data_IF_668613208880
#
_entry.id   IF_668613208880
#
_cell.length_a   1.000
_cell.length_b   1.000
_cell.length_c   1.000
_cell.angle_alpha   90.00
_cell.angle_beta   90.00
_cell.angle_gamma   90.00
#
_symmetry.space_group_name_H-M   'P 1'
#
loop_
_entity.id
_entity.type
_entity.pdbx_description
1 polymer ?
#
# COMPACT_ATOMS: atom_id res chain seq x y z
N UNK A 1 2.63 -18.48 23.73
CA UNK A 1 1.80 -17.32 24.69
C UNK A 1 0.53 -17.14 24.40
N UNK A 2 -0.30 -17.69 25.88
CA UNK A 2 -1.82 -17.46 25.21
C UNK A 2 -2.01 -16.02 25.26
N UNK A 3 -2.83 -15.61 24.04
CA UNK A 3 -2.90 -13.84 23.56
C UNK A 3 -4.01 -13.66 24.55
N UNK A 4 -4.07 -13.19 25.27
CA UNK A 4 -5.59 -12.66 25.78
C UNK A 4 -6.54 -11.74 25.05
N UNK A 5 -7.56 -11.99 24.79
CA UNK A 5 -8.18 -11.91 24.07
C UNK A 5 -8.43 -10.06 24.18
N UNK A 6 -7.75 -9.02 22.92
CA UNK A 6 -8.34 -7.75 23.33
C UNK A 6 -9.64 -7.30 23.01
N UNK A 7 -10.75 -6.74 23.97
CA UNK A 7 -11.52 -6.47 23.98
C UNK A 7 -12.22 -4.65 23.39
N UNK A 8 -13.39 -4.90 22.42
CA UNK A 8 -13.09 -2.93 22.37
C UNK A 8 -13.62 -2.96 23.43
N UNK A 9 -13.71 -1.73 23.92
CA UNK A 9 -13.59 -0.97 25.01
C UNK A 9 -14.35 0.47 25.02
N UNK A 10 -14.22 0.86 23.74
CA UNK A 10 -14.58 2.61 23.11
C UNK A 10 -15.18 2.32 22.32
N UNK A 11 -16.02 3.60 21.92
CA UNK A 11 -16.11 4.01 20.16
C UNK A 11 -14.83 4.17 19.57
N UNK A 12 -13.91 4.59 20.26
CA UNK A 12 -12.75 5.25 19.23
C UNK A 12 -12.25 3.71 18.97
N UNK A 13 -11.83 2.68 19.58
CA UNK A 13 -11.42 1.13 19.43
C UNK A 13 -12.55 0.60 18.43
N UNK A 14 -13.67 0.78 18.52
CA UNK A 14 -14.89 0.56 17.60
C UNK A 14 -14.67 0.89 16.11
N UNK A 15 -14.46 2.04 15.79
CA UNK A 15 -13.99 2.62 15.25
C UNK A 15 -12.91 2.65 14.09
N UNK A 16 -11.96 2.60 15.16
CA UNK A 16 -10.56 2.33 14.31
C UNK A 16 -10.56 0.61 13.94
N UNK A 17 -10.88 -0.41 14.56
CA UNK A 17 -11.50 -1.30 14.02
C UNK A 17 -11.94 -1.41 12.77
N UNK A 18 -13.41 -0.98 12.44
CA UNK A 18 -14.24 -0.60 11.69
C UNK A 18 -13.13 0.06 10.26
N UNK A 19 -12.35 0.74 10.58
CA UNK A 19 -11.15 1.89 9.43
C UNK A 19 -9.78 0.80 9.30
N UNK A 20 -9.93 -0.14 9.95
CA UNK A 20 -8.33 -0.95 10.01
C UNK A 20 -8.34 -1.29 8.34
N UNK A 21 -9.58 -1.45 7.66
CA UNK A 21 -9.24 -2.21 6.19
C UNK A 21 -8.84 -1.06 5.09
N UNK A 22 -8.52 0.35 5.46
CA UNK A 22 -7.83 1.36 4.78
C UNK A 22 -6.99 1.14 4.35
N UNK A 23 -5.57 1.13 5.22
CA UNK A 23 -4.25 0.91 4.91
C UNK A 23 -3.75 -0.43 4.08
N UNK A 24 -4.59 -1.49 4.11
CA UNK A 24 -4.36 -2.97 3.76
C UNK A 24 -4.93 -2.37 1.73
N UNK A 25 -6.26 -1.80 1.92
CA UNK A 25 -6.62 -1.72 0.93
C UNK A 25 -5.66 -0.82 -0.34
N UNK A 26 -4.79 0.33 0.39
CA UNK A 26 -4.16 1.46 -0.33
C UNK A 26 -3.09 0.50 -0.62
N UNK A 27 -1.93 -0.68 0.08
CA UNK A 27 -0.95 -1.10 -0.21
C UNK A 27 -1.38 -2.03 -0.96
N UNK A 28 -2.67 -2.48 -0.78
CA UNK A 28 -3.24 -4.06 -2.65
C UNK A 28 -3.31 -3.00 -3.37
N UNK A 29 -3.62 -2.04 -3.50
CA UNK A 29 -4.14 -1.51 -4.82
C UNK A 29 -2.76 -0.59 -5.13
N UNK A 30 -1.66 -0.07 -4.55
CA UNK A 30 -0.22 0.13 -5.37
C UNK A 30 0.38 -1.33 -6.02
N UNK A 31 0.07 -2.65 -5.43
CA UNK A 31 0.43 -3.48 -5.65
C UNK A 31 -0.02 -3.83 -6.96
N UNK A 32 -1.70 -3.81 -7.17
CA UNK A 32 -2.67 -4.09 -8.46
C UNK A 32 -2.32 -3.25 -10.07
N UNK A 33 -1.27 -1.82 -9.80
CA UNK A 33 -1.11 -1.55 -10.44
C UNK A 33 0.52 -1.23 -10.98
N UNK A 34 1.08 -2.19 -9.87
CA UNK A 34 2.53 -2.43 -10.37
C UNK A 34 3.49 -1.11 -9.94
N UNK A 35 2.65 -0.32 -8.98
CA UNK A 35 3.54 0.99 -8.81
C UNK A 35 4.86 0.71 -8.26
N UNK A 36 5.23 0.11 -7.74
CA UNK A 36 6.61 -0.15 -6.86
C UNK A 36 7.71 -0.70 -7.58
N UNK A 37 7.26 -1.66 -8.63
CA UNK A 37 7.92 -2.10 -9.66
C UNK A 37 8.23 -0.89 -10.61
N UNK A 38 6.77 -0.17 -11.24
CA UNK A 38 7.43 0.59 -11.93
C UNK A 38 7.99 2.04 -11.80
N UNK A 39 8.08 2.13 -10.33
CA UNK A 39 9.08 2.98 -9.86
C UNK A 39 10.33 2.59 -9.46
N UNK A 40 11.05 2.85 -10.77
CA UNK A 40 12.78 2.89 -11.12
C UNK A 40 12.94 3.74 -9.45
N UNK A 41 14.72 3.43 -9.50
CA UNK A 41 15.36 3.88 -8.54
C UNK A 41 15.56 5.49 -9.03
N UNK A 42 14.49 6.49 -8.71
CA UNK A 42 14.24 8.00 -9.12
C UNK A 42 13.43 8.73 -8.36
N UNK A 43 13.22 9.51 -8.63
CA UNK A 43 12.53 10.65 -7.97
C UNK A 43 10.90 10.42 -9.20
N UNK A 44 10.24 10.47 -8.73
CA UNK A 44 8.57 10.86 -9.34
C UNK A 44 7.68 11.55 -9.24
N UNK A 45 7.66 12.61 -10.09
CA UNK A 45 6.62 13.59 -10.38
C UNK A 45 5.28 12.80 -10.35
N UNK A 46 3.88 13.07 -9.72
CA UNK A 46 2.54 12.62 -9.94
C UNK A 46 2.42 12.79 -11.43
N UNK A 47 2.55 13.76 -12.31
CA UNK A 47 2.07 13.64 -13.46
C UNK A 47 3.35 12.35 -14.61
N UNK A 48 4.46 12.67 -14.08
CA UNK A 48 5.34 11.63 -14.75
C UNK A 48 4.99 10.00 -14.46
N UNK A 49 4.25 9.88 -13.14
CA UNK A 49 4.49 8.72 -12.59
C UNK A 49 2.71 8.03 -13.15
N UNK A 50 1.79 9.34 -13.30
CA UNK A 50 0.58 8.84 -13.69
C UNK A 50 0.35 8.19 -14.53
N UNK A 51 1.11 8.99 -16.06
CA UNK A 51 1.56 8.95 -17.32
C UNK A 51 2.25 7.49 -17.63
N UNK A 52 3.55 7.03 -17.06
CA UNK A 52 4.08 5.84 -16.45
C UNK A 52 3.07 4.73 -16.31
N UNK A 53 1.99 4.84 -15.59
CA UNK A 53 1.33 4.35 -15.17
C UNK A 53 -0.31 3.43 -15.70
N UNK A 54 -0.80 4.55 -16.57
CA UNK A 54 -1.40 4.72 -17.23
C UNK A 54 -2.99 5.58 -16.16
N UNK A 55 -2.61 6.16 -15.35
CA UNK A 55 -3.37 6.48 -13.87
C UNK A 55 -3.85 7.93 -14.05
N UNK A 56 -5.08 8.02 -13.34
CA UNK A 56 -5.48 9.25 -13.24
C UNK A 56 -4.15 10.05 -12.27
N UNK A 57 -4.01 11.03 -12.34
CA UNK A 57 -3.33 12.37 -11.57
C UNK A 57 -3.83 12.38 -10.10
N UNK A 58 -5.22 12.67 -9.99
CA UNK A 58 -5.66 12.82 -8.95
C UNK A 58 -5.63 11.69 -7.81
N UNK A 59 -5.63 10.55 -8.33
CA UNK A 59 -5.86 8.81 -7.94
C UNK A 59 -4.40 8.59 -7.55
N UNK A 60 -3.86 9.17 -8.19
CA UNK A 60 -1.98 8.42 -7.83
C UNK A 60 -1.39 9.22 -6.75
N UNK A 61 -1.90 10.87 -6.74
CA UNK A 61 -1.52 11.39 -5.79
C UNK A 61 -2.20 11.36 -4.55
N UNK A 62 -3.24 10.74 -4.38
CA UNK A 62 -3.79 10.45 -3.05
C UNK A 62 -3.28 9.30 -3.04
N UNK A 63 -2.97 7.93 -3.45
CA UNK A 63 -1.93 6.83 -3.02
C UNK A 63 -0.58 6.94 -3.00
N UNK A 64 0.08 7.93 -3.66
CA UNK A 64 1.42 8.26 -3.13
C UNK A 64 1.14 8.66 -1.50
N UNK A 65 0.28 9.89 -1.47
CA UNK A 65 0.46 10.71 -0.26
C UNK A 65 0.30 9.60 1.07
N UNK A 66 -0.75 8.54 0.56
CA UNK A 66 -0.96 7.69 1.80
C UNK A 66 0.16 6.74 1.94
N UNK A 67 0.71 6.22 0.56
CA UNK A 67 2.03 5.10 0.72
C UNK A 67 3.08 6.22 1.52
N UNK A 68 3.21 7.41 1.54
CA UNK A 68 4.58 7.95 1.99
C UNK A 68 3.72 8.37 3.58
N UNK A 69 2.71 8.62 4.09
CA UNK A 69 2.51 8.61 5.45
C UNK A 69 2.85 6.93 6.25
N UNK A 70 2.45 6.32 5.39
CA UNK A 70 2.62 4.88 5.80
C UNK A 70 4.09 3.85 5.50
N UNK A 71 5.33 5.23 5.26
CA UNK A 71 6.30 5.10 5.22
C UNK A 71 6.98 3.58 4.07
N UNK A 72 5.90 3.92 3.19
CA UNK A 72 6.40 2.77 2.13
C UNK A 72 7.19 3.93 0.70
N UNK A 73 6.86 4.78 0.74
CA UNK A 73 7.49 6.05 0.01
C UNK A 73 8.01 7.22 0.80
N UNK A 74 8.81 8.11 0.10
CA UNK A 74 9.53 9.08 0.42
C UNK A 74 9.05 10.53 -0.19
N UNK A 75 8.47 11.50 0.64
CA UNK A 75 7.95 12.27 -0.03
C UNK A 75 9.38 13.55 -0.46
N UNK A 76 9.85 13.78 -1.45
CA UNK A 76 11.03 15.22 -1.52
C UNK A 76 10.26 16.29 -2.04
N UNK A 77 10.94 17.22 -2.56
CA UNK A 77 11.12 18.26 -3.54
C UNK A 77 10.66 18.02 -4.99
N UNK A 78 11.16 17.25 -4.89
CA UNK A 78 11.44 16.62 -6.71
C UNK A 78 9.91 15.77 -7.14
N UNK A 79 9.40 15.11 -5.67
CA UNK A 79 8.49 14.10 -6.15
C UNK A 79 8.41 12.98 -5.14
N UNK A 80 7.75 11.99 -5.61
CA UNK A 80 8.36 10.20 -4.39
C UNK A 80 9.42 9.56 -4.93
N UNK A 81 10.03 8.86 -4.43
CA UNK A 81 10.72 7.82 -4.22
C UNK A 81 10.53 6.79 -3.27
N UNK A 82 10.91 5.29 -3.67
CA UNK A 82 11.10 4.20 -2.75
C UNK A 82 11.45 4.32 -1.56
N UNK A 83 10.85 4.09 -0.77
CA UNK A 83 11.65 3.67 0.77
C UNK A 83 12.80 2.06 0.37
N UNK A 84 14.05 1.89 1.16
CA UNK A 84 14.51 0.49 1.38
C UNK A 84 14.02 -0.52 1.46
N UNK A 85 12.47 0.00 2.36
CA UNK A 85 11.36 -1.13 2.43
C UNK A 85 10.96 -1.73 1.31
N UNK A 86 10.52 -0.66 0.85
CA UNK A 86 10.01 -0.59 -0.44
C UNK A 86 10.36 -1.62 -1.63
N UNK A 87 11.87 -1.09 -1.67
CA UNK A 87 12.46 -1.41 -2.51
C UNK A 87 12.72 -2.91 -2.48
N UNK A 88 12.97 -3.34 -1.10
CA UNK A 88 14.07 -5.05 -0.88
C UNK A 88 12.36 -5.58 -1.19
N UNK A 89 11.35 -5.35 -0.12
CA UNK A 89 10.31 -6.54 -0.68
C UNK A 89 8.68 -6.26 -1.38
N UNK A 90 8.52 -4.73 -1.80
CA UNK A 90 7.91 -4.59 -2.68
C UNK A 90 8.11 -4.61 -4.46
N UNK A 91 9.54 -4.76 -4.80
CA UNK A 91 9.52 -4.25 -5.73
C UNK A 91 9.85 -5.37 -6.14
N UNK A 92 9.63 -6.01 -7.74
CA UNK A 92 9.75 -7.64 -8.24
C UNK A 92 11.26 -7.60 -8.86
N UNK A 93 11.76 -6.82 -8.74
CA UNK A 93 13.17 -7.26 -9.41
C UNK A 93 13.89 -6.75 -8.07
N UNK A 94 13.84 -7.14 -6.86
CA UNK A 94 14.36 -7.73 -5.62
C UNK A 94 14.48 -8.94 -5.48
N UNK A 95 15.34 -9.92 -5.05
CA UNK A 95 15.65 -11.13 -4.82
C UNK A 95 14.74 -11.44 -3.69
N UNK A 96 14.16 -10.71 -2.54
CA UNK A 96 13.55 -10.38 -1.40
C UNK A 96 12.42 -10.38 -1.30
N UNK A 97 11.98 -10.28 -2.98
CA UNK A 97 10.39 -9.51 -3.07
C UNK A 97 9.07 -10.38 -2.37
N UNK A 98 8.20 -10.16 -1.67
CA UNK A 98 6.67 -10.51 -0.94
C UNK A 98 5.69 -9.83 -1.51
N UNK A 99 5.91 -9.71 -2.96
CA UNK A 99 4.75 -9.27 -3.90
C UNK A 99 3.59 -9.88 -3.13
N UNK A 100 3.91 -11.55 -4.08
CA UNK A 100 2.80 -12.71 -4.39
C UNK A 100 2.56 -13.04 -3.32
N UNK A 101 3.05 -13.53 -1.92
CA UNK A 101 2.43 -13.25 -0.67
C UNK A 101 1.94 -12.55 0.05
N UNK A 102 1.85 -11.39 -0.57
CA UNK A 102 0.80 -10.37 -0.40
C UNK A 102 -0.48 -10.72 -1.20
N UNK A 103 -0.47 -11.05 -2.48
CA UNK A 103 -1.46 -11.45 -3.37
C UNK A 103 -2.05 -12.45 -2.56
N UNK A 104 -1.24 -13.23 -1.55
CA UNK A 104 -2.20 -14.47 -1.76
C UNK A 104 -3.31 -14.22 0.01
N UNK A 105 -2.75 -12.90 0.75
CA UNK A 105 -3.47 -12.06 1.70
C UNK A 105 -4.84 -11.67 1.36
N UNK A 106 -4.37 -10.89 0.10
CA UNK A 106 -5.46 -10.29 -1.01
C UNK A 106 -6.49 -11.41 -1.23
N UNK A 107 -6.65 -12.18 -1.47
CA UNK A 107 -7.18 -13.30 -2.14
C UNK A 107 -8.46 -12.96 -0.94
N UNK A 108 -7.93 -12.94 0.31
CA UNK A 108 -8.74 -13.48 1.49
C UNK A 108 -10.00 -12.51 1.48
N UNK A 109 -8.75 -11.18 0.64
CA UNK A 109 -10.22 -9.93 1.19
C UNK A 109 -11.81 -10.25 -0.19
N UNK A 110 -11.74 -10.95 -1.21
CA UNK A 110 -12.85 -11.25 -2.42
C UNK A 110 -13.49 -12.33 -1.00
N UNK A 111 -12.87 -13.36 -0.18
CA UNK A 111 -14.22 -14.02 0.10
C UNK A 111 -14.37 -13.18 1.07
N UNK A 112 -14.03 -12.38 2.13
CA UNK A 112 -15.13 -11.75 3.36
C UNK A 112 -15.68 -10.74 2.51
N UNK A 113 -15.41 -10.27 1.27
CA UNK A 113 -16.86 -9.51 0.54
C UNK A 113 -18.03 -10.36 0.32
N UNK A 114 -17.44 -11.66 0.02
CA UNK A 114 -18.79 -12.24 -0.39
C UNK A 114 -19.39 -13.44 0.63
N UNK A 115 -19.70 -12.79 2.08
CA UNK A 115 -20.12 -12.92 3.26
C UNK A 115 -21.30 -12.67 3.57
N UNK A 116 -22.00 -11.53 2.73
CA UNK A 116 -23.34 -10.70 2.22
C UNK A 116 -23.64 -10.45 0.99
#
# INVERSE_FOLDING_TARGET
MKQTPTFITSFKQFRDAAYAFRLPRIIFSALEINLFTKMEDRDWTIPKLAKHLGASQRGLAILCRNLASAGLLVKSQSGYHLTPFSKRYLQESSPDFRGDYLGLMQRQWSEWSHLT
#
